data_IF_081908109877
#
_entry.id   IF_081908109877
#
_cell.length_a   1.000
_cell.length_b   1.000
_cell.length_c   1.000
_cell.angle_alpha   90.00
_cell.angle_beta   90.00
_cell.angle_gamma   90.00
#
_symmetry.space_group_name_H-M   'P 1'
#
loop_
_entity.id
_entity.type
_entity.pdbx_description
1 polymer ?
#
# COMPACT_ATOMS: atom_id res chain seq x y z
N UNK A 1 7.43 10.24 3.19
CA UNK A 1 8.38 10.92 4.23
C UNK A 1 7.85 10.65 5.82
N UNK A 2 8.08 9.36 6.76
CA UNK A 2 7.47 9.61 7.84
C UNK A 2 8.17 9.23 9.46
N UNK A 3 7.79 9.23 10.46
CA UNK A 3 8.51 8.72 11.62
C UNK A 3 7.93 6.86 12.18
N UNK A 4 8.94 6.17 12.42
CA UNK A 4 8.55 5.26 13.17
C UNK A 4 9.18 5.14 14.54
N UNK A 5 8.26 4.61 15.62
CA UNK A 5 9.03 3.69 17.05
C UNK A 5 8.36 2.16 16.58
N UNK A 6 9.82 1.67 17.22
CA UNK A 6 9.97 0.32 16.97
C UNK A 6 9.95 -0.57 18.57
N UNK A 7 9.77 -1.42 18.67
CA UNK A 7 9.70 -1.84 20.02
C UNK A 7 9.84 -2.99 19.50
N UNK A 8 11.23 -3.92 20.12
CA UNK A 8 11.70 -5.28 19.67
C UNK A 8 11.22 -6.02 21.02
N UNK A 9 10.84 -7.05 21.59
CA UNK A 9 10.87 -7.58 22.98
C UNK A 9 11.89 -8.84 22.49
N UNK A 10 12.46 -8.71 23.86
CA UNK A 10 13.93 -9.75 24.03
C UNK A 10 13.59 -10.62 25.33
N UNK A 11 13.59 -11.47 25.05
CA UNK A 11 13.65 -12.69 27.08
C UNK A 11 14.98 -12.15 28.24
N UNK A 12 15.57 -11.65 27.91
CA UNK A 12 17.02 -11.26 28.44
C UNK A 12 17.09 -9.90 28.04
N UNK A 13 16.29 -8.55 29.71
CA UNK A 13 16.61 -7.69 29.51
C UNK A 13 16.69 -6.57 29.19
N UNK A 14 17.20 -6.40 27.90
CA UNK A 14 17.33 -4.98 27.01
C UNK A 14 16.34 -4.55 26.42
N UNK A 15 15.40 -3.89 26.87
CA UNK A 15 14.08 -3.21 26.14
C UNK A 15 14.44 -2.23 24.77
N UNK A 16 14.99 -2.90 23.84
CA UNK A 16 15.14 -1.44 22.80
C UNK A 16 14.19 -1.13 21.99
N UNK A 17 14.21 0.37 22.42
CA UNK A 17 13.30 1.25 22.16
C UNK A 17 14.04 2.17 20.88
N UNK A 18 13.70 2.59 19.30
CA UNK A 18 14.30 3.47 19.01
C UNK A 18 13.42 4.48 17.96
N UNK A 19 13.01 5.94 17.58
CA UNK A 19 12.74 6.20 16.48
C UNK A 19 13.79 6.34 15.94
N UNK A 20 13.15 6.41 14.41
CA UNK A 20 13.61 6.14 13.01
C UNK A 20 13.21 6.83 12.24
N UNK A 21 13.88 6.97 11.06
CA UNK A 21 13.03 7.75 9.87
C UNK A 21 13.11 6.43 8.84
N UNK A 22 11.59 7.07 8.27
CA UNK A 22 11.04 5.56 7.74
C UNK A 22 10.72 6.46 6.37
N UNK A 23 11.13 5.62 5.37
CA UNK A 23 10.84 5.51 4.03
C UNK A 23 9.95 4.72 3.50
N UNK A 24 8.75 5.57 2.78
CA UNK A 24 7.87 4.70 2.33
C UNK A 24 7.70 5.05 0.13
N UNK A 25 8.27 3.66 -0.27
CA UNK A 25 7.75 3.89 -1.57
C UNK A 25 6.37 3.23 -2.14
N UNK A 26 5.60 3.71 -3.09
CA UNK A 26 4.59 3.29 -3.82
C UNK A 26 4.71 3.00 -5.20
N UNK A 27 4.66 1.79 -5.24
CA UNK A 27 4.41 1.57 -6.98
C UNK A 27 2.97 1.39 -7.15
N UNK A 28 2.58 2.31 -8.59
CA UNK A 28 1.15 2.19 -8.90
C UNK A 28 1.22 1.56 -10.68
N UNK A 29 0.87 0.71 -10.95
CA UNK A 29 0.43 0.60 -12.39
C UNK A 29 -1.07 -0.01 -12.56
N UNK A 30 -1.18 0.74 -13.30
CA UNK A 30 -2.52 0.42 -13.77
C UNK A 30 -2.86 0.30 -15.51
N UNK A 31 -4.00 -0.73 -16.02
CA UNK A 31 -4.33 -0.52 -17.53
C UNK A 31 -5.30 -0.75 -18.02
N UNK A 32 -6.55 -0.36 -18.73
CA UNK A 32 -7.71 -0.60 -18.82
C UNK A 32 -8.20 -0.23 -20.44
N UNK A 33 -9.52 -0.80 -20.64
CA UNK A 33 -9.75 -0.40 -21.61
C UNK A 33 -11.55 0.08 -21.04
N UNK A 34 -11.48 1.35 -21.83
CA UNK A 34 -12.73 1.87 -21.37
C UNK A 34 -13.91 2.19 -22.65
N UNK A 35 -14.86 1.75 -23.05
CA UNK A 35 -15.85 1.95 -23.77
C UNK A 35 -17.21 2.71 -23.42
N UNK A 36 -17.82 2.97 -24.19
CA UNK A 36 -19.31 3.65 -24.11
C UNK A 36 -20.24 2.77 -23.01
N UNK A 37 -20.14 1.46 -23.71
CA UNK A 37 -21.05 0.69 -22.31
C UNK A 37 -20.34 -0.03 -21.33
N UNK A 38 -18.73 -0.24 -21.25
CA UNK A 38 -18.12 -1.41 -20.48
C UNK A 38 -16.92 -0.42 -19.94
N UNK A 39 -16.15 -1.17 -18.92
CA UNK A 39 -15.04 -0.37 -18.63
C UNK A 39 -14.36 -2.03 -18.14
N UNK A 40 -13.46 -2.38 -18.47
CA UNK A 40 -12.56 -3.38 -17.75
C UNK A 40 -11.19 -2.83 -17.56
N UNK A 41 -10.47 -2.83 -16.22
CA UNK A 41 -9.14 -2.88 -16.12
C UNK A 41 -8.38 -3.39 -15.03
N UNK A 42 -7.06 -3.35 -14.91
CA UNK A 42 -6.23 -3.92 -14.13
C UNK A 42 -5.62 -2.67 -13.18
N UNK A 43 -5.85 -2.83 -12.07
CA UNK A 43 -4.72 -1.92 -11.40
C UNK A 43 -4.04 -2.75 -10.35
N UNK A 44 -2.71 -2.78 -9.98
CA UNK A 44 -1.82 -2.92 -8.88
C UNK A 44 -1.07 -1.98 -8.04
N UNK A 45 -1.14 -1.78 -6.78
CA UNK A 45 -0.34 -1.23 -6.32
C UNK A 45 0.22 -2.32 -5.19
N UNK A 46 1.74 -1.69 -4.75
CA UNK A 46 2.73 -2.22 -4.00
C UNK A 46 3.19 -0.83 -3.16
N UNK A 47 3.55 -1.33 -1.92
CA UNK A 47 3.86 -0.48 -0.63
C UNK A 47 4.95 -0.92 -0.17
N UNK A 48 6.13 -0.50 -0.11
CA UNK A 48 7.11 -0.73 0.60
C UNK A 48 7.58 0.20 1.54
N UNK A 49 7.67 -0.33 3.17
CA UNK A 49 7.91 0.78 3.85
C UNK A 49 9.35 0.62 4.81
N UNK A 50 10.20 0.50 4.60
CA UNK A 50 11.25 0.89 5.25
C UNK A 50 11.95 1.60 6.88
N UNK A 51 11.73 0.64 7.88
CA UNK A 51 12.03 1.63 9.07
C UNK A 51 13.30 1.72 9.68
N UNK A 52 14.30 2.04 10.20
CA UNK A 52 15.17 2.03 11.12
C UNK A 52 14.65 0.92 12.23
N UNK A 53 15.49 -0.13 12.40
CA UNK A 53 15.37 -1.13 13.62
C UNK A 53 16.57 -0.61 14.90
N UNK A 54 15.92 -1.19 15.65
CA UNK A 54 16.70 -0.60 17.56
C UNK A 54 18.22 -1.37 17.14
N UNK A 55 18.47 -2.89 16.56
CA UNK A 55 19.00 -3.53 16.63
C UNK A 55 20.43 -2.90 15.19
N UNK A 56 21.60 -2.15 15.59
CA UNK A 56 22.71 -1.94 14.69
C UNK A 56 22.73 -2.62 13.52
N UNK A 57 22.87 -1.75 12.46
CA UNK A 57 23.18 -2.23 10.81
C UNK A 57 22.12 -3.31 10.47
N UNK A 58 20.61 -3.12 10.89
CA UNK A 58 19.50 -3.22 10.42
C UNK A 58 18.11 -2.86 10.32
N UNK A 59 17.24 -3.43 9.41
CA UNK A 59 16.25 -2.16 8.98
C UNK A 59 15.16 -3.21 9.09
N UNK A 60 14.09 -2.97 8.96
CA UNK A 60 12.83 -3.39 9.08
C UNK A 60 11.69 -3.22 7.75
N UNK A 61 11.73 -4.10 6.97
CA UNK A 61 10.67 -3.86 6.22
C UNK A 61 9.52 -4.43 5.77
N UNK A 62 8.32 -3.44 5.43
CA UNK A 62 7.19 -4.32 5.84
C UNK A 62 6.26 -3.87 4.05
N UNK A 63 5.89 -4.91 3.50
CA UNK A 63 5.29 -4.61 2.17
C UNK A 63 4.20 -5.16 2.13
N UNK A 64 3.53 -4.25 1.65
CA UNK A 64 1.52 -4.42 1.51
C UNK A 64 1.79 -3.87 -0.12
N UNK A 65 0.46 -5.06 -0.55
CA UNK A 65 -0.19 -5.10 -1.99
C UNK A 65 -1.03 -5.12 -2.09
N UNK A 66 -1.75 -4.69 -3.08
CA UNK A 66 -3.25 -4.59 -3.88
C UNK A 66 -3.51 -4.84 -5.34
N UNK A 67 -3.84 -6.03 -5.53
CA UNK A 67 -4.12 -6.17 -6.78
C UNK A 67 -5.87 -6.24 -7.13
N UNK A 68 -6.69 -5.59 -8.25
CA UNK A 68 -7.46 -5.46 -8.59
C UNK A 68 -8.27 -5.68 -9.76
N UNK A 69 -9.22 -6.45 -10.15
CA UNK A 69 -9.48 -6.25 -11.53
C UNK A 69 -10.97 -5.99 -11.35
N UNK A 70 -11.03 -5.03 -12.32
CA UNK A 70 -12.05 -4.23 -11.91
C UNK A 70 -13.10 -4.32 -13.95
N UNK A 71 -14.58 -4.71 -13.49
CA UNK A 71 -15.33 -5.04 -14.50
C UNK A 71 -16.62 -4.26 -14.42
N UNK A 72 -17.26 -3.62 -15.42
CA UNK A 72 -18.23 -2.26 -14.62
C UNK A 72 -19.11 -2.55 -16.18
N UNK A 73 -20.62 -2.43 -16.05
CA UNK A 73 -20.98 -2.55 -17.24
C UNK A 73 -22.31 -1.28 -17.17
N UNK A 74 -22.38 -0.31 -17.93
CA UNK A 74 -23.24 0.72 -18.02
C UNK A 74 -24.42 0.54 -18.63
N UNK A 75 -25.47 1.11 -17.84
CA UNK A 75 -27.02 1.17 -18.39
C UNK A 75 -27.14 2.66 -18.14
N UNK A 76 -28.30 2.66 -19.23
CA UNK A 76 -29.28 4.16 -19.66
C UNK A 76 -30.39 3.94 -18.83
N UNK A 77 -30.89 5.16 -17.91
CA UNK A 77 -32.11 5.54 -17.26
C UNK A 77 -32.81 5.44 -18.56
N UNK A 78 -33.99 4.99 -18.01
CA UNK A 78 -35.02 4.98 -19.54
C UNK A 78 -35.88 6.73 -18.72
N UNK A 79 -35.74 7.13 -17.80
CA UNK A 79 -36.15 8.32 -17.10
C UNK A 79 -34.90 9.77 -16.81
N UNK A 80 -35.22 10.68 -17.42
CA UNK A 80 -34.17 11.92 -16.36
C UNK A 80 -34.71 11.54 -14.84
N UNK A 81 -33.53 11.74 -14.40
CA UNK A 81 -33.90 12.42 -13.21
C UNK A 81 -33.23 13.59 -12.97
N UNK A 82 -34.56 14.58 -13.13
CA UNK A 82 -34.19 15.76 -12.82
C UNK A 82 -34.61 16.20 -14.08
#
# INVERSE_FOLDING_TARGET
MGGNYTHLFRDEENDLRKFGVQINNTVRASIGYNSSKYFAGIHYVNLTTRSQSPIEHTFQTIGAGNFRVSVVRRFGLKRELF
#
